data_IF_455316676691
#
_entry.id   IF_455316676691
#
_cell.length_a   1.000
_cell.length_b   1.000
_cell.length_c   1.000
_cell.angle_alpha   90.00
_cell.angle_beta   90.00
_cell.angle_gamma   90.00
#
_symmetry.space_group_name_H-M   'P 1'
#
loop_
_entity.id
_entity.type
_entity.pdbx_description
1 polymer ?
#
# COMPACT_ATOMS: atom_id res chain seq x y z
N UNK A 1 -7.90 -0.40 -36.73
CA UNK A 1 -7.33 -0.40 -35.96
C UNK A 1 -8.43 0.68 -34.57
N UNK A 2 -8.92 1.74 -35.37
CA UNK A 2 -9.71 2.91 -34.83
C UNK A 2 -11.27 2.50 -34.10
N UNK A 3 -11.50 1.01 -34.44
CA UNK A 3 -13.23 0.31 -34.30
C UNK A 3 -12.82 0.31 -32.69
N UNK A 4 -11.57 -1.00 -32.60
CA UNK A 4 -10.82 -1.33 -31.39
C UNK A 4 -10.30 -0.51 -30.21
N UNK A 5 -9.73 0.64 -30.78
CA UNK A 5 -9.85 1.93 -29.79
C UNK A 5 -11.28 2.57 -29.20
N UNK A 6 -11.92 3.03 -30.15
CA UNK A 6 -13.17 3.43 -29.81
C UNK A 6 -14.71 2.21 -28.96
N UNK A 7 -13.97 0.68 -29.20
CA UNK A 7 -14.56 0.05 -28.33
C UNK A 7 -14.45 0.20 -26.74
N UNK A 8 -12.68 0.25 -27.04
CA UNK A 8 -12.10 0.11 -25.33
C UNK A 8 -12.26 1.68 -24.60
N UNK A 9 -12.15 2.89 -25.31
CA UNK A 9 -12.57 4.29 -24.64
C UNK A 9 -13.73 4.37 -24.23
N UNK A 10 -15.14 3.20 -24.61
CA UNK A 10 -16.34 3.13 -23.87
C UNK A 10 -16.77 2.28 -23.48
N UNK A 11 -15.58 1.64 -22.47
CA UNK A 11 -15.80 0.89 -21.14
C UNK A 11 -14.71 1.05 -20.28
N UNK A 12 -13.38 2.12 -20.44
CA UNK A 12 -12.36 2.94 -19.47
C UNK A 12 -13.39 3.91 -19.17
N UNK A 13 -12.59 4.03 -17.88
CA UNK A 13 -13.39 5.02 -17.01
C UNK A 13 -12.39 6.05 -17.18
N UNK A 14 -12.65 6.89 -18.19
CA UNK A 14 -11.92 7.97 -18.81
C UNK A 14 -11.43 9.27 -18.10
N UNK A 15 -12.73 9.38 -16.88
CA UNK A 15 -12.20 10.46 -16.14
C UNK A 15 -11.04 9.61 -14.80
N UNK A 16 -11.12 8.88 -14.51
CA UNK A 16 -9.76 8.42 -13.51
C UNK A 16 -8.67 8.07 -14.61
N UNK A 17 -8.66 7.70 -15.71
CA UNK A 17 -7.47 8.05 -16.46
C UNK A 17 -6.84 9.20 -16.72
N UNK A 18 -8.05 10.10 -17.26
CA UNK A 18 -7.64 11.51 -17.26
C UNK A 18 -6.83 11.92 -15.98
N UNK A 19 -8.02 12.38 -14.71
CA UNK A 19 -7.17 11.97 -13.40
C UNK A 19 -5.39 11.65 -12.90
N UNK A 20 -5.60 10.24 -13.68
CA UNK A 20 -4.12 9.78 -13.35
C UNK A 20 -3.24 10.69 -13.94
N UNK A 21 -3.40 10.74 -15.95
CA UNK A 21 -2.54 11.37 -16.30
C UNK A 21 -2.21 13.18 -15.98
N UNK A 22 -3.58 13.32 -15.50
CA UNK A 22 -2.67 14.81 -14.48
C UNK A 22 -1.94 14.58 -13.54
N UNK A 23 -2.64 14.12 -12.78
CA UNK A 23 -1.34 13.48 -11.42
C UNK A 23 0.10 13.59 -12.22
N UNK A 24 0.36 12.57 -12.68
CA UNK A 24 1.54 12.00 -13.32
C UNK A 24 2.00 13.18 -13.83
N UNK A 25 1.49 14.03 -14.69
CA UNK A 25 2.07 15.52 -15.19
C UNK A 25 2.31 16.51 -14.03
N UNK A 26 1.60 16.55 -13.20
CA UNK A 26 2.01 17.13 -12.43
C UNK A 26 3.47 16.71 -11.26
N UNK A 27 3.24 15.70 -11.08
CA UNK A 27 4.36 14.71 -10.26
C UNK A 27 5.53 15.17 -10.96
N UNK A 28 5.55 14.89 -12.35
CA UNK A 28 7.07 15.06 -13.64
C UNK A 28 7.23 16.77 -13.60
N UNK A 29 6.45 17.74 -13.56
CA UNK A 29 6.69 19.44 -13.26
C UNK A 29 7.57 19.12 -11.95
N UNK A 30 7.16 19.16 -10.93
CA UNK A 30 7.20 19.17 -9.51
C UNK A 30 8.76 18.80 -9.05
N UNK A 31 9.04 17.68 -9.70
CA UNK A 31 10.19 17.24 -9.86
C UNK A 31 11.34 17.90 -10.51
N UNK A 32 10.75 18.29 -11.72
CA UNK A 32 11.86 19.05 -12.36
C UNK A 32 11.96 20.79 -12.09
N UNK A 33 11.20 20.89 -11.36
CA UNK A 33 11.17 22.53 -10.57
C UNK A 33 11.83 22.27 -9.43
N UNK A 34 11.58 20.81 -8.62
CA UNK A 34 12.44 20.67 -7.34
C UNK A 34 14.33 20.14 -7.91
N UNK A 35 14.29 19.93 -9.06
CA UNK A 35 15.79 19.35 -9.69
C UNK A 35 16.45 20.87 -9.95
N UNK A 36 15.90 21.50 -10.73
CA UNK A 36 16.46 23.26 -10.70
C UNK A 36 17.02 23.88 -9.18
N UNK A 37 16.38 23.56 -8.21
CA UNK A 37 16.75 24.66 -7.19
C UNK A 37 17.83 23.67 -6.37
N UNK A 38 18.63 24.73 -6.14
CA UNK A 38 20.05 23.98 -5.47
C UNK A 38 19.95 22.64 -4.23
N UNK A 39 18.86 22.73 -3.66
CA UNK A 39 18.64 22.02 -2.72
C UNK A 39 18.25 20.38 -3.53
N UNK A 40 18.61 20.23 -4.19
CA UNK A 40 18.28 18.70 -4.77
C UNK A 40 18.83 18.31 -6.26
N UNK A 41 19.97 17.56 -5.94
CA UNK A 41 21.19 17.11 -6.73
C UNK A 41 20.08 16.21 -7.24
N UNK A 42 18.95 16.56 -8.65
CA UNK A 42 18.46 15.22 -8.93
C UNK A 42 17.62 14.92 -10.20
N UNK A 43 18.70 15.70 -11.03
CA UNK A 43 17.75 15.57 -12.54
C UNK A 43 17.54 14.61 -13.35
N UNK A 44 18.02 13.62 -12.15
CA UNK A 44 17.72 12.13 -12.52
C UNK A 44 16.02 11.33 -12.50
N UNK A 45 15.25 12.30 -11.01
CA UNK A 45 14.22 11.79 -10.72
C UNK A 45 13.11 11.89 -11.65
N UNK A 46 13.32 13.60 -12.08
CA UNK A 46 11.92 13.20 -13.06
C UNK A 46 11.93 12.73 -14.40
N UNK A 47 12.67 12.38 -15.09
CA UNK A 47 13.21 11.28 -16.04
C UNK A 47 12.64 9.97 -15.81
N UNK A 48 13.32 9.68 -14.16
CA UNK A 48 12.41 8.30 -13.50
C UNK A 48 11.06 8.23 -13.55
N UNK A 49 10.38 9.56 -12.98
CA UNK A 49 9.09 9.40 -12.35
C UNK A 49 8.15 9.45 -13.87
N UNK A 50 8.85 9.80 -14.88
CA UNK A 50 8.12 9.66 -16.25
C UNK A 50 8.39 8.52 -17.29
N UNK A 51 9.35 7.86 -16.98
CA UNK A 51 9.55 6.27 -17.43
C UNK A 51 8.49 5.82 -16.67
N UNK A 52 8.08 5.72 -15.58
CA UNK A 52 7.65 4.75 -14.38
C UNK A 52 6.19 5.35 -14.82
N UNK A 53 5.85 6.28 -15.57
CA UNK A 53 4.17 6.70 -15.69
C UNK A 53 3.63 6.14 -16.89
N UNK A 54 4.84 6.46 -17.96
CA UNK A 54 4.36 5.44 -19.24
C UNK A 54 3.98 4.32 -19.57
N UNK A 55 5.42 3.64 -18.30
CA UNK A 55 4.97 2.31 -17.31
C UNK A 55 3.71 2.09 -17.17
N UNK A 56 3.56 2.55 -16.01
CA UNK A 56 1.97 2.72 -15.67
C UNK A 56 1.28 2.79 -16.25
N UNK A 57 1.09 3.81 -17.16
CA UNK A 57 0.44 4.41 -18.12
C UNK A 57 -0.39 2.46 -18.77
N UNK A 58 0.85 2.57 -19.50
CA UNK A 58 1.20 0.64 -20.17
C UNK A 58 0.34 -0.52 -19.54
N UNK A 59 0.62 -0.50 -18.43
CA UNK A 59 0.59 -1.80 -17.28
C UNK A 59 -1.22 -1.79 -17.43
N UNK A 60 -1.79 -0.23 -16.91
CA UNK A 60 -3.02 0.03 -16.79
C UNK A 60 -4.13 -0.31 -18.17
N UNK A 61 -3.27 -0.51 -19.14
CA UNK A 61 -3.72 -0.44 -20.57
C UNK A 61 -4.34 -1.87 -20.63
N UNK A 62 -3.13 -2.28 -20.39
CA UNK A 62 -2.94 -4.27 -20.47
C UNK A 62 -4.26 -4.78 -18.99
N UNK A 63 -4.01 -4.02 -18.15
CA UNK A 63 -4.67 -4.80 -16.90
C UNK A 63 -5.83 -4.74 -16.92
N UNK A 64 -6.63 -3.55 -17.60
CA UNK A 64 -7.87 -3.32 -18.09
C UNK A 64 -8.70 -4.16 -18.76
N UNK A 65 -7.71 -4.61 -19.56
CA UNK A 65 -8.43 -6.39 -20.72
C UNK A 65 -8.26 -7.58 -19.65
N UNK A 66 -7.93 -7.70 -18.33
CA UNK A 66 -7.81 -8.82 -17.77
C UNK A 66 -9.38 -8.92 -17.26
N UNK A 67 -9.80 -9.97 -17.39
CA UNK A 67 -11.23 -10.32 -15.85
C UNK A 67 -10.72 -10.71 -14.84
N UNK A 68 -11.39 -9.55 -13.64
CA UNK A 68 -10.95 -9.62 -12.39
C UNK A 68 -11.32 -10.57 -11.87
N UNK A 69 -12.37 -11.71 -12.34
CA UNK A 69 -12.87 -12.54 -11.51
C UNK A 69 -12.05 -13.43 -11.85
N UNK A 70 -11.35 -13.77 -12.91
CA UNK A 70 -10.38 -15.09 -13.22
C UNK A 70 -8.63 -14.23 -12.44
N UNK A 71 -8.50 -13.42 -12.16
CA UNK A 71 -7.79 -12.93 -11.87
C UNK A 71 -7.62 -13.08 -9.89
N UNK A 72 -9.20 -12.53 -9.82
CA UNK A 72 -9.52 -12.94 -8.12
C UNK A 72 -9.81 -14.76 -7.81
N UNK A 73 -9.85 -15.63 -8.79
CA UNK A 73 -9.78 -16.91 -8.53
C UNK A 73 -8.86 -17.46 -8.55
N UNK A 74 -7.59 -16.75 -9.30
CA UNK A 74 -5.99 -17.25 -8.97
C UNK A 74 -5.31 -16.97 -7.93
N UNK A 75 -5.98 -16.67 -7.09
CA UNK A 75 -5.29 -16.19 -5.44
C UNK A 75 -4.17 -16.45 -4.92
N UNK A 76 -4.03 -17.81 -5.19
CA UNK A 76 -2.81 -18.44 -4.47
C UNK A 76 -1.83 -18.44 -5.02
N UNK A 77 -1.47 -18.08 -6.67
CA UNK A 77 -0.49 -17.83 -7.29
C UNK A 77 -0.05 -16.20 -7.45
N UNK A 78 -0.98 -15.13 -7.47
CA UNK A 78 -0.57 -14.09 -6.85
C UNK A 78 -0.29 -13.34 -5.54
N UNK A 79 -0.72 -14.56 -4.68
CA UNK A 79 -0.45 -14.07 -3.30
C UNK A 79 1.21 -14.68 -2.76
N UNK A 80 1.48 -16.06 -3.62
CA UNK A 80 2.12 -16.62 -3.33
C UNK A 80 3.44 -15.45 -3.89
N UNK A 81 3.42 -15.42 -5.18
CA UNK A 81 4.31 -14.26 -5.75
C UNK A 81 4.41 -13.26 -4.40
N UNK A 82 3.36 -12.41 -4.32
CA UNK A 82 3.40 -10.86 -3.40
C UNK A 82 3.98 -11.23 -2.49
N UNK A 83 3.63 -12.11 -1.50
CA UNK A 83 4.37 -12.90 -0.08
C UNK A 83 5.44 -13.13 -0.50
N UNK A 84 5.81 -13.95 -1.30
CA UNK A 84 7.47 -14.42 -1.83
C UNK A 84 8.71 -13.24 -2.17
N UNK A 85 7.79 -12.36 -2.43
CA UNK A 85 8.47 -10.89 -2.23
C UNK A 85 8.89 -10.43 -0.83
N UNK A 86 7.24 -10.27 -0.22
CA UNK A 86 7.74 -9.60 0.98
C UNK A 86 8.44 -10.07 2.33
N UNK A 87 8.00 -11.45 2.28
CA UNK A 87 8.66 -11.99 3.22
C UNK A 87 10.43 -12.28 3.96
N UNK A 88 10.97 -11.89 2.42
CA UNK A 88 12.29 -11.77 2.30
C UNK A 88 12.52 -10.88 3.14
N UNK A 89 12.11 -9.38 3.19
CA UNK A 89 12.50 -8.34 3.73
C UNK A 89 11.85 -8.07 5.39
N UNK A 90 11.14 -9.03 5.63
CA UNK A 90 11.37 -9.46 7.03
C UNK A 90 12.38 -9.78 8.11
N UNK A 91 12.92 -10.36 7.04
CA UNK A 91 14.31 -10.90 7.96
C UNK A 91 15.69 -10.73 7.62
N UNK A 92 15.62 -10.43 6.25
CA UNK A 92 16.76 -9.67 5.65
C UNK A 92 16.99 -8.25 5.50
N UNK A 93 17.91 -7.78 6.61
CA UNK A 93 17.98 -6.61 6.07
C UNK A 93 18.92 -5.53 5.81
N UNK A 94 19.06 -4.96 4.75
CA UNK A 94 20.54 -4.84 3.76
C UNK A 94 21.34 -5.66 3.49
N UNK A 95 20.71 -7.09 3.12
CA UNK A 95 21.48 -8.08 2.74
C UNK A 95 22.00 -7.76 1.47
N UNK A 96 23.18 -7.49 1.33
CA UNK A 96 23.59 -7.73 -0.33
C UNK A 96 23.98 -8.76 -1.08
N UNK A 97 23.59 -9.02 -2.27
CA UNK A 97 23.66 -10.11 -3.36
C UNK A 97 23.99 -9.18 -4.33
N UNK A 98 25.02 -9.17 -4.92
CA UNK A 98 26.03 -8.40 -6.02
C UNK A 98 25.26 -7.12 -5.94
N UNK A 99 23.98 -7.13 -7.57
CA UNK A 99 23.47 -5.73 -7.57
C UNK A 99 22.23 -5.95 -7.05
N UNK A 100 21.88 -6.70 -6.00
CA UNK A 100 20.74 -6.56 -5.66
C UNK A 100 20.93 -6.47 -4.15
N UNK A 101 20.25 -5.41 -3.47
CA UNK A 101 19.94 -5.48 -1.80
C UNK A 101 18.43 -5.37 -1.40
N UNK A 102 18.51 -6.98 -0.28
CA UNK A 102 17.21 -7.08 0.17
C UNK A 102 17.26 -6.28 1.34
N UNK A 103 15.36 -5.80 2.31
CA UNK A 103 15.28 -5.15 2.88
C UNK A 103 16.43 -3.84 3.13
N UNK A 104 16.59 -3.06 1.96
CA UNK A 104 16.80 -1.53 2.02
C UNK A 104 16.30 -0.58 2.60
N UNK A 105 16.79 0.11 3.59
CA UNK A 105 16.66 1.39 4.16
C UNK A 105 16.85 2.35 3.35
N UNK A 106 15.67 3.13 2.71
CA UNK A 106 15.78 3.79 1.27
C UNK A 106 15.97 5.57 2.17
N UNK A 107 15.64 5.58 3.62
CA UNK A 107 15.18 6.78 3.94
C UNK A 107 16.40 6.59 5.35
N UNK A 108 16.94 5.97 5.79
CA UNK A 108 17.31 5.83 7.31
C UNK A 108 16.45 5.82 8.23
N UNK A 109 15.23 5.32 7.77
CA UNK A 109 14.69 5.21 9.46
C UNK A 109 13.95 3.91 9.95
N UNK A 110 14.68 2.81 9.63
CA UNK A 110 14.90 1.79 9.72
C UNK A 110 13.68 0.95 9.21
N UNK A 111 12.97 1.00 7.97
CA UNK A 111 12.17 0.67 7.15
C UNK A 111 12.87 0.03 6.05
N UNK A 112 13.16 -1.48 6.51
CA UNK A 112 13.33 -2.55 5.87
C UNK A 112 12.52 -3.04 4.58
N UNK A 113 11.42 -1.98 4.22
CA UNK A 113 10.68 -3.18 3.28
C UNK A 113 11.29 -2.87 1.60
N UNK A 114 12.33 -2.70 1.38
CA UNK A 114 12.32 -2.35 0.22
C UNK A 114 13.75 -2.78 -0.38
N UNK A 115 13.54 -3.21 -1.94
CA UNK A 115 14.37 -3.73 -2.57
C UNK A 115 15.33 -3.40 -3.47
N UNK A 116 16.32 -2.80 -3.38
CA UNK A 116 17.64 -2.14 -4.32
C UNK A 116 18.00 -2.95 -4.89
N UNK A 117 17.80 -2.41 -6.30
CA UNK A 117 18.71 -3.32 -7.74
C UNK A 117 19.23 -2.23 -8.85
N UNK A 118 20.36 -2.47 -8.53
CA UNK A 118 21.53 -1.32 -8.94
C UNK A 118 21.05 0.02 -8.52
N UNK A 119 20.94 0.89 -9.08
CA UNK A 119 20.59 2.19 -8.79
C UNK A 119 18.49 2.45 -8.81
N UNK A 120 18.10 1.80 -9.16
CA UNK A 120 16.87 1.87 -8.52
C UNK A 120 16.12 1.08 -7.62
N UNK A 121 14.86 1.49 -6.40
CA UNK A 121 14.79 0.74 -5.82
C UNK A 121 12.77 0.55 -6.01
N UNK A 122 12.81 -0.88 -5.35
CA UNK A 122 11.24 -1.56 -5.68
C UNK A 122 10.42 -1.74 -4.56
N UNK A 123 9.96 -1.68 -3.69
CA UNK A 123 8.60 -1.94 -2.47
C UNK A 123 7.61 -2.70 -3.25
N UNK A 124 8.00 -4.48 -2.72
CA UNK A 124 7.12 -5.49 -2.78
C UNK A 124 6.00 -5.44 -2.15
N UNK A 125 5.55 -4.91 -0.91
CA UNK A 125 4.15 -4.22 -0.36
C UNK A 125 3.32 -3.61 -1.69
N UNK A 126 3.96 -2.98 -2.42
CA UNK A 126 2.86 -2.42 -3.37
C UNK A 126 1.89 -3.33 -4.17
N UNK A 127 3.15 -4.61 -4.80
CA UNK A 127 2.23 -5.34 -5.27
C UNK A 127 1.22 -6.49 -4.64
N UNK A 128 1.81 -6.73 -3.23
CA UNK A 128 1.44 -7.25 -2.08
C UNK A 128 -0.05 -6.63 -1.75
N UNK A 129 -0.25 -5.31 -1.65
CA UNK A 129 -1.47 -4.66 -1.71
C UNK A 129 -2.68 -4.90 -2.68
N UNK A 130 -2.22 -4.70 -4.09
CA UNK A 130 -3.07 -5.54 -5.07
C UNK A 130 -3.42 -6.57 -4.67
N UNK A 131 -2.75 -7.75 -4.22
CA UNK A 131 -3.09 -9.35 -3.98
C UNK A 131 -3.75 -9.32 -2.55
N UNK A 132 -3.78 -8.18 -1.90
CA UNK A 132 -4.53 -8.46 -0.98
C UNK A 132 -6.16 -8.12 -1.05
N UNK A 133 -5.66 -7.04 -1.61
CA UNK A 133 -7.67 -6.28 -2.38
C UNK A 133 -8.54 -7.72 -2.95
N UNK A 134 -7.46 -8.43 -3.87
CA UNK A 134 -8.14 -9.16 -5.02
C UNK A 134 -8.87 -10.62 -3.89
N UNK A 135 -7.85 -11.07 -2.81
CA UNK A 135 -8.01 -12.08 -2.01
C UNK A 135 -8.66 -11.21 -0.77
N UNK A 136 -9.19 -10.44 -0.15
CA UNK A 136 -9.89 -9.97 0.87
C UNK A 136 -11.16 -9.78 -0.09
N UNK A 137 -11.25 -9.33 -1.32
CA UNK A 137 -12.67 -9.60 -2.44
C UNK A 137 -13.29 -10.62 -2.53
N UNK A 138 -12.36 -11.78 -3.26
CA UNK A 138 -12.46 -13.14 -2.94
C UNK A 138 -13.28 -13.64 -1.70
N UNK A 139 -12.41 -13.45 -0.72
CA UNK A 139 -13.04 -13.78 0.70
C UNK A 139 -14.22 -13.64 0.76
N UNK A 140 -14.66 -12.18 1.12
CA UNK A 140 -15.94 -11.55 1.69
C UNK A 140 -17.12 -12.05 0.43
N UNK A 141 -16.81 -12.29 -0.86
CA UNK A 141 -17.89 -12.79 -1.75
C UNK A 141 -18.04 -14.45 -1.68
N UNK A 142 -17.18 -15.48 -0.64
CA UNK A 142 -17.55 -16.20 -0.36
C UNK A 142 -18.03 -16.75 0.67
N UNK A 143 -18.30 -15.40 1.67
CA UNK A 143 -18.75 -15.28 2.49
C UNK A 143 -20.22 -14.26 2.75
N UNK A 144 -20.47 -13.60 1.63
CA UNK A 144 -21.63 -12.97 1.24
C UNK A 144 -22.88 -12.65 1.87
N UNK A 145 -23.14 -11.88 2.95
CA UNK A 145 -24.57 -12.18 3.70
C UNK A 145 -24.06 -12.70 4.83
N UNK A 146 -22.93 -13.04 5.62
CA UNK A 146 -22.40 -14.15 6.02
C UNK A 146 -21.32 -13.55 7.29
N UNK A 147 -21.25 -12.44 6.83
CA UNK A 147 -19.65 -11.09 7.00
C UNK A 147 -20.07 -11.06 8.69
N UNK A 148 -20.88 -10.86 9.01
CA UNK A 148 -21.47 -10.52 10.33
C UNK A 148 -21.44 -11.94 11.59
N UNK A 149 -21.04 -13.10 11.07
CA UNK A 149 -21.29 -13.69 11.90
C UNK A 149 -19.90 -14.34 12.61
N UNK A 150 -19.64 -14.75 13.60
CA UNK A 150 -18.35 -14.30 14.30
C UNK A 150 -17.43 -14.90 13.99
N UNK A 151 -17.18 -16.37 13.54
CA UNK A 151 -16.04 -17.11 12.70
C UNK A 151 -15.71 -16.53 11.41
N UNK A 152 -16.66 -15.91 10.77
CA UNK A 152 -16.31 -15.55 9.65
C UNK A 152 -15.72 -14.18 9.92
N UNK A 153 -16.16 -13.33 10.38
CA UNK A 153 -15.45 -11.87 11.46
C UNK A 153 -13.94 -12.10 11.59
N UNK A 154 -13.86 -12.84 12.45
CA UNK A 154 -12.36 -13.93 12.92
C UNK A 154 -11.80 -13.76 11.69
N UNK A 155 -11.90 -14.77 10.77
CA UNK A 155 -10.93 -14.71 10.03
C UNK A 155 -10.96 -13.91 8.93
N UNK A 156 -11.86 -13.12 8.83
CA UNK A 156 -11.36 -11.66 7.74
C UNK A 156 -10.97 -10.98 8.62
N UNK A 157 -11.31 -10.56 9.91
CA UNK A 157 -10.33 -9.72 10.63
C UNK A 157 -8.48 -10.53 10.56
N UNK A 158 -8.10 -11.95 10.71
CA UNK A 158 -7.32 -12.39 10.82
C UNK A 158 -6.19 -12.07 8.98
N UNK A 159 -7.16 -12.05 7.82
CA UNK A 159 -6.99 -11.63 6.35
C UNK A 159 -6.68 -10.60 6.64
N UNK A 160 -6.90 -9.73 7.31
CA UNK A 160 -5.94 -8.17 7.11
C UNK A 160 -5.07 -7.84 8.20
N UNK A 161 -5.44 -8.51 9.43
CA UNK A 161 -4.27 -7.74 10.87
C UNK A 161 -2.83 -8.73 9.97
N UNK A 162 -3.31 -9.89 9.36
CA UNK A 162 -1.71 -10.63 9.31
C UNK A 162 -0.72 -9.65 8.05
N UNK A 163 -1.45 -8.86 7.23
CA UNK A 163 -0.57 -8.51 6.14
C UNK A 163 -0.05 -7.12 7.11
N UNK A 164 -1.16 -6.48 7.59
CA UNK A 164 -1.02 -5.47 8.48
C UNK A 164 0.01 -5.37 9.89
N UNK A 165 0.26 -6.41 10.53
CA UNK A 165 1.39 -6.89 11.10
C UNK A 165 2.22 -7.22 10.54
N UNK A 166 2.76 -7.91 9.43
CA UNK A 166 3.72 -8.41 8.88
C UNK A 166 4.37 -6.89 8.60
N UNK A 167 3.64 -5.71 7.47
CA UNK A 167 4.34 -4.72 7.02
C UNK A 167 4.84 -3.84 8.57
N UNK A 168 4.14 -3.82 9.49
CA UNK A 168 4.53 -3.02 10.81
C UNK A 168 6.25 -3.59 11.23
N UNK A 169 6.07 -4.91 11.19
CA UNK A 169 7.45 -5.28 11.83
C UNK A 169 7.94 -5.07 10.95
N UNK A 170 7.93 -4.71 9.57
CA UNK A 170 9.29 -4.07 8.79
C UNK A 170 9.66 -3.04 8.78
N UNK A 171 9.05 -1.79 10.06
CA UNK A 171 8.90 -0.89 10.46
C UNK A 171 8.31 -0.06 9.32
N UNK A 172 7.60 -0.29 8.13
CA UNK A 172 6.91 0.43 7.70
C UNK A 172 5.22 0.59 7.97
N UNK A 173 4.92 1.59 8.91
CA UNK A 173 3.46 2.01 9.36
C UNK A 173 3.11 2.87 8.76
N UNK A 174 3.33 3.66 8.03
CA UNK A 174 2.43 4.03 6.73
C UNK A 174 1.83 3.13 5.47
N UNK A 175 2.53 2.31 5.48
CA UNK A 175 2.01 1.12 4.44
C UNK A 175 1.06 0.30 4.96
N UNK A 176 1.41 -0.16 6.42
CA UNK A 176 0.59 -1.21 7.50
C UNK A 176 -0.95 -0.33 7.28
N UNK A 177 -0.76 0.89 7.88
CA UNK A 177 -1.85 2.04 7.89
C UNK A 177 -2.86 2.04 6.94
N UNK A 178 -2.17 1.95 5.64
CA UNK A 178 -2.86 1.62 4.29
C UNK A 178 -3.67 0.56 3.72
N UNK A 179 -3.25 -0.89 4.25
CA UNK A 179 -3.09 -1.88 4.35
C UNK A 179 -4.70 -1.81 5.28
N UNK A 180 -4.61 -1.78 6.56
CA UNK A 180 -5.38 -1.14 7.79
C UNK A 180 -6.92 -1.07 6.95
N UNK A 181 -6.76 0.74 6.64
CA UNK A 181 -7.70 1.13 6.24
C UNK A 181 -8.65 0.47 4.95
N UNK A 182 -7.89 -0.14 3.81
CA UNK A 182 -8.28 -0.91 2.52
C UNK A 182 -9.24 -2.04 3.43
N UNK A 183 -8.36 -2.81 4.33
CA UNK A 183 -9.03 -4.19 4.64
C UNK A 183 -10.59 -3.41 5.43
N UNK A 184 -10.96 -2.03 6.10
CA UNK A 184 -11.89 -1.72 7.12
C UNK A 184 -12.54 -1.21 5.97
N UNK A 185 -12.17 -0.39 4.65
CA UNK A 185 -13.20 -0.28 3.97
C UNK A 185 -13.94 -0.74 3.00
N UNK A 186 -12.93 -2.37 2.75
CA UNK A 186 -13.87 -3.41 2.23
C UNK A 186 -14.65 -4.15 3.24
N UNK A 187 -14.46 -4.09 4.33
CA UNK A 187 -15.46 -4.83 5.46
C UNK A 187 -16.47 -4.29 4.99
N UNK A 188 -16.84 -2.74 5.13
CA UNK A 188 -18.02 -2.13 5.15
C UNK A 188 -18.65 -2.66 3.61
N UNK A 189 -17.82 -2.21 2.80
CA UNK A 189 -18.39 -2.53 1.09
C UNK A 189 -19.08 -4.54 1.07
N UNK A 190 -18.13 -5.15 2.56
CA UNK A 190 -18.64 -6.36 2.26
C UNK A 190 -19.57 -6.45 3.35
N UNK A 191 -20.27 -5.73 3.49
CA UNK A 191 -21.88 -5.65 4.90
C UNK A 191 -21.51 -5.89 6.38
N UNK A 192 -20.16 -5.61 6.66
CA UNK A 192 -20.41 -5.39 8.06
C UNK A 192 -21.08 -4.24 8.67
N UNK A 193 -21.55 -4.94 9.73
CA UNK A 193 -22.97 -3.88 10.76
C UNK A 193 -22.00 -2.61 11.18
N UNK A 194 -22.59 -1.56 11.53
CA UNK A 194 -22.21 -0.31 11.74
C UNK A 194 -22.17 -0.76 13.60
N UNK A 195 -22.87 -1.51 14.32
CA UNK A 195 -23.01 -1.99 15.78
C UNK A 195 -21.59 -2.82 16.27
N UNK A 196 -21.17 -3.74 15.22
CA UNK A 196 -20.01 -4.82 15.36
C UNK A 196 -18.31 -3.82 14.81
N UNK A 197 -18.68 -2.99 13.94
CA UNK A 197 -17.45 -1.92 13.30
C UNK A 197 -17.29 -0.71 14.73
N UNK A 198 -18.07 -0.28 15.34
CA UNK A 198 -18.12 0.71 16.49
C UNK A 198 -17.68 -0.24 17.44
N UNK A 199 -18.32 -1.04 17.56
CA UNK A 199 -17.53 -2.20 19.11
C UNK A 199 -15.89 -2.51 18.71
N UNK A 200 -16.17 -2.62 17.70
CA UNK A 200 -14.58 -2.85 17.05
C UNK A 200 -13.63 -2.06 17.30
N UNK A 201 -14.06 -0.49 16.84
CA UNK A 201 -13.41 0.89 17.22
C UNK A 201 -13.16 1.11 18.63
N UNK A 202 -14.01 1.05 19.71
CA UNK A 202 -14.06 1.07 21.24
C UNK A 202 -13.13 0.07 20.80
N UNK A 203 -13.22 -1.24 21.25
CA UNK A 203 -11.72 -2.14 21.58
C UNK A 203 -10.99 -1.68 21.17
N UNK A 204 -10.46 -1.13 20.13
CA UNK A 204 -9.17 -0.70 19.30
C UNK A 204 -8.78 0.49 20.11
N UNK A 205 -9.79 1.37 20.29
CA UNK A 205 -9.20 2.90 21.28
C UNK A 205 -8.92 2.71 22.62
N UNK A 206 -9.56 1.89 23.49
CA UNK A 206 -9.28 1.12 24.60
C UNK A 206 -8.18 0.46 24.29
N UNK A 207 -7.85 -0.17 23.73
CA UNK A 207 -6.76 -1.25 24.00
C UNK A 207 -5.37 -0.37 23.39
N UNK A 208 -5.54 1.02 22.68
CA UNK A 208 -4.63 1.07 22.15
C UNK A 208 -4.12 2.64 23.65
N UNK A 209 -5.31 2.85 24.28
CA UNK A 209 -5.06 3.77 25.41
C UNK A 209 -4.56 3.21 26.40
N UNK A 210 -4.98 1.66 27.17
CA UNK A 210 -4.13 0.76 27.42
C UNK A 210 -2.86 0.40 27.64
N UNK A 211 -2.61 0.64 26.23
CA UNK A 211 -1.11 -0.24 26.11
C UNK A 211 -0.27 1.48 26.12
N UNK A 212 -0.70 2.48 25.54
CA UNK A 212 0.22 3.68 25.77
C UNK A 212 0.34 4.13 27.23
N UNK A 213 -0.70 3.63 28.40
CA UNK A 213 -0.92 3.77 29.92
C UNK A 213 0.59 3.06 30.17
N UNK A 214 0.34 2.30 29.92
CA UNK A 214 1.79 0.71 30.04
C UNK A 214 2.57 1.12 29.66
N UNK A 215 2.85 1.56 28.57
CA UNK A 215 4.43 1.76 27.93
C UNK A 215 4.16 3.34 27.23
N UNK A 216 4.20 4.25 27.95
CA UNK A 216 4.46 5.51 27.57
C UNK A 216 5.68 6.22 26.73
N UNK A 217 6.53 5.17 26.34
CA UNK A 217 7.69 5.21 26.04
C UNK A 217 7.41 5.74 24.06
N UNK A 218 5.62 4.91 24.15
CA UNK A 218 5.60 4.53 22.57
C UNK A 218 5.22 6.06 21.78
N UNK A 219 4.62 7.26 22.92
CA UNK A 219 4.89 8.38 22.26
C UNK A 219 6.06 8.92 22.51
N UNK A 220 7.00 8.82 22.29
CA UNK A 220 8.60 9.34 22.22
C UNK A 220 8.64 9.09 20.82
N UNK A 221 8.28 7.32 20.49
CA UNK A 221 9.29 7.05 19.09
C UNK A 221 8.69 8.38 17.93
N UNK A 222 9.48 7.76 16.80
CA UNK A 222 9.73 8.52 15.59
C UNK A 222 8.27 9.12 14.68
N UNK A 223 7.12 7.93 15.11
CA UNK A 223 6.26 8.28 14.31
C UNK A 223 5.03 9.37 15.20
N UNK A 224 5.22 8.92 16.26
CA UNK A 224 4.55 10.42 17.40
C UNK A 224 4.93 11.31 17.10
N UNK A 225 6.55 11.63 16.84
CA UNK A 225 7.09 12.76 16.63
C UNK A 225 6.38 13.48 15.15
N UNK A 226 6.70 12.48 14.19
CA UNK A 226 6.24 13.29 12.67
C UNK A 226 4.65 14.26 13.06
N UNK A 227 3.55 13.60 13.72
CA UNK A 227 2.08 13.72 13.64
C UNK A 227 2.14 14.98 14.74
N UNK A 228 3.21 14.95 15.84
CA UNK A 228 3.28 16.23 16.53
C UNK A 228 3.94 17.35 15.44
N UNK A 229 4.67 17.11 14.81
CA UNK A 229 5.37 18.03 13.23
C UNK A 229 4.35 18.64 12.97
N UNK A 230 3.33 18.08 12.68
CA UNK A 230 2.30 17.91 11.41
C UNK A 230 1.40 19.31 12.38
N UNK A 231 0.94 19.06 13.69
CA UNK A 231 0.35 19.34 14.50
C UNK A 231 0.54 20.65 15.07
N UNK A 232 2.22 20.97 15.23
CA UNK A 232 2.65 22.24 15.77
C UNK A 232 4.06 22.57 14.92
N UNK A 233 3.70 23.21 13.47
CA UNK A 233 4.43 23.11 12.96
C UNK A 233 5.29 24.59 13.36
N UNK A 234 5.13 25.33 14.32
CA UNK A 234 6.08 26.38 14.90
C UNK A 234 7.01 25.92 16.16
N UNK A 235 6.79 24.91 16.53
CA UNK A 235 7.42 24.43 17.74
C UNK A 235 8.93 23.18 16.92
N UNK A 236 10.05 23.81 16.49
CA UNK A 236 11.13 22.74 16.47
C UNK A 236 11.71 22.00 17.25
N UNK A 237 11.38 20.65 17.71
CA UNK A 237 11.57 19.57 18.63
C UNK A 237 13.15 18.77 18.47
#
# INVERSE_FOLDING_TARGET
MFTLARRYLRRVDVLSLALCLLCSGISVVVLLSVGHSQLGGSGNKASVQFIASLLGLMLAIITSTIDLHALARAWPLHAVVAWGLVLPTLFLHNVRAGFLVIGYDAGGTSNYSWYRIGGMTFQPTELAKLSFILTLAWHLDKVRGRVNRPRNLLLLLAHILLPVLAIHIQGDDGTALVFACIGVLMLFAGGLSVPLALGGLAVGIAGGAALVATHPDILKGYQFQRILAVLTPDDPA
#
